data_IF_760824247397
#
_entry.id   IF_760824247397
#
_cell.length_a   1.000
_cell.length_b   1.000
_cell.length_c   1.000
_cell.angle_alpha   90.00
_cell.angle_beta   90.00
_cell.angle_gamma   90.00
#
_symmetry.space_group_name_H-M   'P 1'
#
loop_
_entity.id
_entity.type
_entity.pdbx_description
1 polymer ?
#
# COMPACT_ATOMS: atom_id res chain seq x y z
N UNK A 1 20.86 11.22 -10.62
CA UNK A 1 21.42 13.01 -11.35
C UNK A 1 22.47 13.38 -9.97
N UNK A 2 23.21 13.73 -10.44
CA UNK A 2 24.28 14.68 -9.43
C UNK A 2 23.65 15.59 -9.15
N UNK A 3 24.68 15.98 -7.76
CA UNK A 3 23.62 17.17 -7.05
C UNK A 3 24.35 18.33 -7.79
N UNK A 4 23.23 19.36 -8.16
CA UNK A 4 23.79 20.72 -8.76
C UNK A 4 23.96 20.86 -10.30
N UNK A 5 24.01 19.71 -11.23
CA UNK A 5 24.23 19.42 -12.13
C UNK A 5 23.02 20.46 -13.28
N UNK A 6 22.88 20.84 -14.00
CA UNK A 6 21.58 21.77 -14.61
C UNK A 6 21.28 20.72 -15.73
N UNK A 7 20.05 20.40 -15.86
CA UNK A 7 19.54 19.77 -17.46
C UNK A 7 18.88 20.55 -18.24
N UNK A 8 18.64 20.57 -19.21
CA UNK A 8 18.07 21.42 -20.16
C UNK A 8 16.82 20.32 -20.15
N UNK A 9 16.75 19.34 -20.14
CA UNK A 9 15.43 18.60 -20.05
C UNK A 9 14.66 18.50 -18.93
N UNK A 10 14.59 18.94 -17.76
CA UNK A 10 14.48 19.28 -16.40
C UNK A 10 13.71 20.62 -16.83
N UNK A 11 14.25 21.68 -17.33
CA UNK A 11 13.86 23.22 -17.63
C UNK A 11 12.73 23.24 -17.95
N UNK A 12 12.98 21.97 -19.33
CA UNK A 12 12.13 22.02 -20.22
C UNK A 12 10.58 21.48 -19.85
N UNK A 13 10.49 20.26 -19.72
CA UNK A 13 9.55 19.96 -18.58
C UNK A 13 8.71 20.07 -17.75
N UNK A 14 10.01 20.38 -16.92
CA UNK A 14 8.80 21.54 -15.22
C UNK A 14 8.98 22.52 -15.43
N UNK A 15 9.58 23.12 -15.77
CA UNK A 15 9.33 24.49 -15.93
C UNK A 15 10.74 25.15 -14.70
N UNK A 16 10.36 26.61 -14.69
CA UNK A 16 11.58 27.45 -13.63
C UNK A 16 10.80 27.36 -12.52
N UNK A 17 9.21 26.56 -12.31
CA UNK A 17 9.15 26.70 -10.90
C UNK A 17 9.28 25.30 -10.17
N UNK A 18 10.00 24.60 -10.89
CA UNK A 18 10.66 23.32 -9.96
C UNK A 18 11.81 22.91 -10.48
N UNK A 19 12.58 23.66 -11.52
CA UNK A 19 13.75 23.11 -12.46
C UNK A 19 14.44 24.72 -11.94
N UNK A 20 14.23 25.57 -11.81
CA UNK A 20 15.27 26.59 -11.93
C UNK A 20 16.66 26.57 -12.46
N UNK A 21 16.75 27.08 -13.79
CA UNK A 21 18.43 26.71 -14.28
C UNK A 21 18.55 25.27 -14.55
N UNK A 22 17.44 24.45 -14.89
CA UNK A 22 18.04 23.04 -14.71
C UNK A 22 18.32 22.43 -13.61
N UNK A 23 18.05 22.65 -12.55
CA UNK A 23 18.26 22.20 -11.19
C UNK A 23 17.10 21.89 -10.43
N UNK A 24 16.63 20.84 -10.23
CA UNK A 24 15.74 20.35 -9.55
C UNK A 24 15.67 20.75 -7.85
N UNK A 25 14.28 21.43 -7.58
CA UNK A 25 14.07 21.82 -6.67
C UNK A 25 13.98 20.87 -5.27
N UNK A 26 14.67 20.62 -3.89
CA UNK A 26 14.14 19.74 -2.87
C UNK A 26 13.14 19.29 -2.72
N UNK A 27 11.98 20.20 -2.55
CA UNK A 27 10.68 20.00 -2.17
C UNK A 27 10.04 18.89 -3.64
N UNK A 28 10.57 19.10 -4.83
CA UNK A 28 10.01 18.50 -6.04
C UNK A 28 10.43 17.40 -5.89
N UNK A 29 12.06 17.08 -6.01
CA UNK A 29 13.08 15.66 -5.35
C UNK A 29 12.16 14.93 -4.16
N UNK A 30 11.97 15.43 -3.32
CA UNK A 30 11.31 14.71 -2.57
C UNK A 30 9.97 14.55 -2.89
N UNK A 31 9.32 15.00 -3.37
CA UNK A 31 7.69 14.70 -4.13
C UNK A 31 7.86 13.62 -5.07
N UNK A 32 9.10 13.39 -6.17
CA UNK A 32 8.98 12.23 -6.92
C UNK A 32 9.19 11.71 -6.28
N UNK A 33 10.64 11.05 -5.13
CA UNK A 33 10.77 9.98 -4.42
C UNK A 33 9.69 9.83 -3.62
N UNK A 34 8.47 10.08 -3.12
CA UNK A 34 7.20 9.80 -2.68
C UNK A 34 6.53 9.14 -3.39
N UNK A 35 6.13 9.61 -4.69
CA UNK A 35 4.96 9.48 -5.48
C UNK A 35 5.35 8.24 -5.91
N UNK A 36 7.35 8.22 -6.33
CA UNK A 36 8.10 6.85 -7.30
C UNK A 36 7.18 5.69 -6.03
N UNK A 37 7.84 5.88 -4.58
CA UNK A 37 7.32 5.02 -3.90
C UNK A 37 6.08 4.70 -3.87
N UNK A 38 5.03 5.46 -3.84
CA UNK A 38 3.99 5.06 -3.93
C UNK A 38 3.17 4.97 -5.11
N UNK A 39 3.86 5.26 -6.22
CA UNK A 39 3.06 4.20 -7.24
C UNK A 39 3.41 2.66 -7.27
N UNK A 40 4.79 2.57 -7.18
CA UNK A 40 5.93 1.21 -7.20
C UNK A 40 4.97 0.24 -6.40
N UNK A 41 4.71 0.42 -4.95
CA UNK A 41 4.44 -0.01 -3.86
C UNK A 41 2.44 -0.54 -3.87
N UNK A 42 1.84 0.44 -4.14
CA UNK A 42 0.47 0.34 -4.50
C UNK A 42 -0.24 0.08 -5.39
N UNK A 43 0.14 0.79 -6.73
CA UNK A 43 -0.67 0.97 -8.05
C UNK A 43 0.09 -0.35 -8.65
N UNK A 44 1.95 -0.37 -8.73
CA UNK A 44 2.27 -1.36 -9.82
C UNK A 44 2.09 -2.56 -8.70
N UNK A 45 2.51 -2.98 -8.18
CA UNK A 45 3.30 -4.02 -7.06
C UNK A 45 1.87 -5.18 -7.03
N UNK A 46 0.62 -3.77 -6.11
CA UNK A 46 -0.55 -4.64 -5.36
C UNK A 46 -1.64 -4.52 -6.85
N UNK A 47 -1.68 -3.71 -7.72
CA UNK A 47 -2.65 -3.66 -8.30
C UNK A 47 -2.30 -3.80 -9.55
N UNK A 48 -1.31 -4.23 -10.44
CA UNK A 48 -0.42 -5.01 -11.02
C UNK A 48 -0.24 -6.12 -10.99
N UNK A 49 0.47 -6.92 -10.11
CA UNK A 49 0.74 -8.11 -9.87
C UNK A 49 -0.32 -8.76 -8.80
N UNK A 50 -0.88 -8.55 -7.86
CA UNK A 50 -2.21 -8.65 -7.57
C UNK A 50 -3.89 -9.14 -7.62
N UNK A 51 -3.96 -7.46 -8.71
CA UNK A 51 -5.21 -7.17 -9.13
C UNK A 51 -5.28 -7.34 -10.67
N UNK A 52 -3.98 -8.30 -11.44
CA UNK A 52 -4.19 -8.37 -13.12
C UNK A 52 -4.21 -9.87 -12.91
N UNK A 53 -2.76 -10.20 -12.50
CA UNK A 53 -3.06 -11.75 -12.14
C UNK A 53 -3.97 -12.44 -11.52
N UNK A 54 -4.57 -12.16 -10.35
CA UNK A 54 -5.91 -12.91 -9.59
C UNK A 54 -6.78 -12.86 -10.39
N UNK A 55 -7.00 -11.74 -11.22
CA UNK A 55 -8.24 -11.92 -11.89
C UNK A 55 -8.52 -12.78 -13.32
N UNK A 56 -7.02 -12.62 -13.57
CA UNK A 56 -6.69 -13.66 -14.99
C UNK A 56 -6.85 -15.11 -14.01
N UNK A 57 -5.94 -15.45 -13.10
CA UNK A 57 -5.53 -16.98 -13.32
C UNK A 57 -6.70 -17.51 -12.13
N UNK A 58 -7.09 -16.83 -11.12
CA UNK A 58 -8.19 -17.39 -10.21
C UNK A 58 -9.34 -18.17 -11.16
N UNK A 59 -10.28 -17.61 -12.13
CA UNK A 59 -11.14 -18.70 -12.82
C UNK A 59 -10.35 -19.00 -14.00
N UNK A 60 -9.31 -19.16 -14.00
CA UNK A 60 -8.99 -20.20 -15.37
C UNK A 60 -8.59 -21.76 -14.21
N UNK A 61 -7.87 -21.11 -12.93
CA UNK A 61 -7.13 -22.42 -12.51
C UNK A 61 -7.80 -22.77 -11.40
N UNK A 62 -9.04 -22.09 -10.94
CA UNK A 62 -10.31 -23.19 -10.47
C UNK A 62 -11.20 -23.47 -11.44
N UNK A 63 -11.49 -23.51 -12.86
CA UNK A 63 -12.48 -24.07 -13.66
C UNK A 63 -13.64 -23.16 -13.37
N UNK A 64 -13.33 -21.45 -12.88
CA UNK A 64 -14.63 -20.93 -13.02
C UNK A 64 -14.70 -19.73 -14.53
N UNK A 65 -15.98 -19.53 -14.87
CA UNK A 65 -16.05 -19.27 -15.90
C UNK A 65 -15.81 -17.55 -15.80
N UNK A 66 -15.74 -16.97 -14.71
CA UNK A 66 -15.58 -15.76 -14.49
C UNK A 66 -15.25 -15.51 -12.79
N UNK A 67 -15.07 -14.28 -11.94
CA UNK A 67 -15.26 -13.66 -10.67
C UNK A 67 -16.70 -14.09 -10.09
N UNK A 68 -16.88 -14.24 -8.91
CA UNK A 68 -18.16 -14.60 -8.32
C UNK A 68 -18.90 -13.21 -8.65
N UNK A 69 -18.57 -11.85 -8.71
CA UNK A 69 -19.15 -10.65 -8.93
C UNK A 69 -18.43 -10.20 -9.56
N UNK A 70 -19.48 -9.83 -10.91
CA UNK A 70 -18.71 -9.22 -12.53
C UNK A 70 -18.79 -7.36 -11.63
N UNK A 71 -20.00 -7.52 -11.00
CA UNK A 71 -20.28 -5.85 -10.02
C UNK A 71 -18.99 -5.48 -9.41
N UNK A 72 -19.22 -6.03 -8.61
CA UNK A 72 -17.60 -5.94 -7.51
C UNK A 72 -16.41 -5.63 -8.61
N UNK A 73 -16.06 -6.65 -9.64
CA UNK A 73 -14.97 -6.35 -10.03
C UNK A 73 -14.63 -5.14 -10.88
N UNK A 74 -15.58 -4.79 -11.61
CA UNK A 74 -15.83 -3.51 -12.34
C UNK A 74 -15.93 -1.93 -11.39
N UNK A 75 -16.48 -2.29 -10.06
CA UNK A 75 -16.31 -1.25 -9.43
C UNK A 75 -14.91 -1.04 -8.68
N UNK A 76 -14.39 -2.16 -8.62
CA UNK A 76 -12.95 -2.53 -7.77
C UNK A 76 -12.09 -1.85 -8.89
N UNK A 77 -12.03 -2.21 -10.37
CA UNK A 77 -11.23 -1.55 -11.22
C UNK A 77 -11.83 -0.06 -11.75
N UNK A 78 -12.84 0.44 -11.90
CA UNK A 78 -13.17 2.21 -11.43
C UNK A 78 -12.56 2.81 -10.21
N UNK A 79 -12.78 2.21 -8.99
CA UNK A 79 -12.42 2.82 -8.25
C UNK A 79 -10.47 3.17 -8.32
N UNK A 80 -10.24 2.10 -8.35
CA UNK A 80 -8.68 1.84 -8.66
C UNK A 80 -8.18 3.11 -9.72
N UNK A 81 -8.69 2.81 -11.15
CA UNK A 81 -8.68 3.94 -12.12
C UNK A 81 -8.32 5.29 -12.13
N UNK A 82 -9.53 6.00 -11.18
CA UNK A 82 -10.21 7.23 -10.62
C UNK A 82 -9.09 7.48 -9.87
N UNK A 83 -8.73 7.10 -8.63
CA UNK A 83 -7.34 6.97 -7.93
C UNK A 83 -5.92 7.05 -8.73
N UNK A 84 -5.34 5.99 -9.91
CA UNK A 84 -4.52 6.63 -10.32
C UNK A 84 -4.27 7.79 -10.80
N UNK A 85 -5.55 8.18 -11.92
CA UNK A 85 -5.76 9.44 -11.98
C UNK A 85 -5.49 11.05 -11.01
N UNK A 86 -5.95 10.74 -10.33
CA UNK A 86 -5.83 11.33 -9.11
C UNK A 86 -4.47 11.86 -8.49
N UNK A 87 -3.72 10.71 -8.28
CA UNK A 87 -2.31 10.47 -8.18
C UNK A 87 -1.51 10.84 -9.37
N UNK A 88 -1.68 10.46 -10.53
CA UNK A 88 -1.05 11.44 -11.41
C UNK A 88 -1.12 13.04 -11.56
N UNK A 89 -2.56 13.61 -11.53
CA UNK A 89 -2.50 14.59 -11.45
C UNK A 89 -2.39 15.52 -10.57
N UNK A 90 -1.82 14.51 -9.25
CA UNK A 90 -1.19 15.97 -8.12
C UNK A 90 0.74 15.68 -8.79
N UNK A 91 0.89 15.08 -9.33
CA UNK A 91 2.43 15.93 -10.00
C UNK A 91 2.47 16.95 -10.52
N UNK A 92 1.24 17.66 -11.50
CA UNK A 92 1.48 18.71 -12.00
C UNK A 92 0.25 20.10 -11.68
N UNK A 93 0.12 19.77 -10.22
CA UNK A 93 -0.57 20.81 -9.33
C UNK A 93 0.50 22.01 -9.03
N UNK A 94 0.02 23.22 -9.23
CA UNK A 94 1.12 24.49 -8.39
C UNK A 94 1.56 24.33 -7.85
N UNK A 95 1.42 23.50 -6.17
CA UNK A 95 2.23 23.53 -4.75
C UNK A 95 2.62 22.19 -5.20
N UNK A 96 3.00 21.10 -6.07
CA UNK A 96 4.01 20.27 -6.07
C UNK A 96 2.42 18.76 -5.58
N UNK A 97 3.78 17.28 -5.47
CA UNK A 97 3.38 16.92 -5.24
C UNK A 97 2.98 16.44 -3.56
N UNK A 98 2.73 15.52 -3.00
CA UNK A 98 3.16 15.04 -2.10
C UNK A 98 4.65 14.83 -1.57
N UNK A 99 5.55 15.31 -0.49
CA UNK A 99 6.60 14.87 -0.54
C UNK A 99 7.28 14.91 1.05
N UNK A 100 6.36 14.13 1.42
CA UNK A 100 6.96 13.97 3.37
C UNK A 100 7.23 12.34 2.92
N UNK A 101 7.81 12.03 1.56
CA UNK A 101 7.95 10.47 2.28
C UNK A 101 6.38 9.51 1.74
N UNK A 102 6.88 8.14 0.88
CA UNK A 102 5.56 7.31 0.63
C UNK A 102 4.83 6.91 1.83
N UNK A 103 5.46 6.73 2.98
CA UNK A 103 4.68 6.70 4.11
C UNK A 103 4.17 7.46 5.13
N UNK A 104 4.05 9.03 4.38
CA UNK A 104 3.02 10.10 5.04
C UNK A 104 2.75 10.10 6.55
N UNK A 105 4.34 10.13 6.85
CA UNK A 105 4.40 10.77 8.60
C UNK A 105 3.72 11.67 9.02
N UNK A 106 2.83 12.37 10.24
CA UNK A 106 2.52 13.35 10.94
C UNK A 106 3.73 13.42 11.88
N UNK A 107 3.55 14.83 12.08
CA UNK A 107 2.92 15.60 11.71
C UNK A 107 3.49 16.53 10.22
N UNK A 108 4.78 16.09 9.82
CA UNK A 108 4.36 16.82 8.92
C UNK A 108 3.37 16.42 7.52
N UNK A 109 2.64 15.81 6.91
CA UNK A 109 1.84 15.68 6.54
C UNK A 109 0.47 16.06 7.06
N UNK A 110 0.34 16.19 8.26
CA UNK A 110 -0.65 16.95 8.66
C UNK A 110 -1.17 18.39 8.81
N UNK A 111 -0.38 19.22 8.63
CA UNK A 111 0.36 20.47 8.52
C UNK A 111 0.62 20.95 7.15
N UNK A 112 -1.17 21.55 7.05
CA UNK A 112 -1.18 22.37 5.63
C UNK A 112 0.17 23.48 5.10
N UNK A 113 0.59 24.15 6.37
CA UNK A 113 1.72 24.99 6.20
C UNK A 113 3.09 24.20 6.36
N UNK A 114 3.43 23.29 6.50
CA UNK A 114 4.52 22.44 6.81
C UNK A 114 5.18 22.23 5.08
N UNK A 115 6.28 22.79 4.84
CA UNK A 115 7.68 23.00 3.64
C UNK A 115 7.10 21.06 3.59
N UNK A 116 7.10 21.12 2.26
CA UNK A 116 7.17 19.45 1.46
C UNK A 116 6.35 18.08 2.02
N UNK A 117 5.14 18.56 3.48
CA UNK A 117 4.42 17.83 3.46
C UNK A 117 2.81 18.77 3.30
N UNK A 118 2.72 19.57 2.41
CA UNK A 118 1.61 20.18 2.49
C UNK A 118 0.66 20.55 1.09
N UNK A 119 -0.08 21.10 1.60
CA UNK A 119 -1.22 22.17 0.01
C UNK A 119 -1.78 20.73 -0.39
N UNK A 120 -2.29 20.78 -1.70
CA UNK A 120 -3.14 20.32 -2.44
C UNK A 120 -2.60 18.75 -2.87
N UNK A 121 -1.35 18.71 -3.21
CA UNK A 121 -0.88 17.47 -3.55
C UNK A 121 -1.09 16.32 -2.54
N UNK A 122 -0.94 16.78 -0.83
CA UNK A 122 -1.09 16.05 0.20
C UNK A 122 -2.60 15.39 0.06
N UNK A 123 -3.71 16.44 -0.04
CA UNK A 123 -4.89 16.06 0.00
C UNK A 123 -5.37 15.32 -1.36
N UNK A 124 -4.70 15.57 -2.48
CA UNK A 124 -4.99 14.80 -3.62
C UNK A 124 -4.16 13.09 -3.00
N UNK A 125 -2.86 13.08 -2.59
CA UNK A 125 -2.43 11.76 -2.31
C UNK A 125 -3.75 10.99 -1.04
N UNK A 126 -3.82 12.01 -0.44
CA UNK A 126 -5.17 11.56 0.45
C UNK A 126 -6.57 11.15 -0.23
N UNK A 127 -6.95 11.25 -1.00
CA UNK A 127 -8.06 10.85 -1.63
C UNK A 127 -7.77 9.98 -2.77
N UNK A 128 -6.79 9.73 -3.15
CA UNK A 128 -6.83 8.43 -3.82
C UNK A 128 -6.08 7.18 -3.32
N UNK A 129 -5.58 7.12 -2.39
CA UNK A 129 -4.96 6.37 -1.21
C UNK A 129 -6.37 6.01 -0.85
N UNK A 130 -7.50 6.90 -0.54
CA UNK A 130 -9.03 6.09 -0.26
C UNK A 130 -9.52 5.63 -1.09
N UNK A 131 -9.47 5.91 -2.30
CA UNK A 131 -10.50 5.44 -3.39
C UNK A 131 -9.64 4.01 -3.68
N UNK A 132 -8.30 4.07 -3.15
CA UNK A 132 -7.07 2.48 -3.98
C UNK A 132 -7.77 1.81 -2.93
N UNK A 133 -7.82 2.17 -1.54
CA UNK A 133 -8.48 1.16 -0.57
C UNK A 133 -9.44 0.41 -0.84
N UNK A 134 -10.57 1.48 -1.06
CA UNK A 134 -12.19 0.92 -1.29
C UNK A 134 -11.87 -0.31 -2.67
N UNK A 135 -11.27 0.37 -3.84
CA UNK A 135 -10.89 -0.58 -4.77
C UNK A 135 -10.20 -1.76 -4.17
N UNK A 136 -9.35 -1.91 -3.88
CA UNK A 136 -8.52 -3.03 -2.88
C UNK A 136 -9.17 -4.22 -1.95
N UNK A 137 -10.31 -3.51 -1.25
CA UNK A 137 -10.70 -4.21 -0.22
C UNK A 137 -12.31 -5.01 -1.28
N UNK A 138 -12.48 -4.22 -2.64
CA UNK A 138 -14.10 -5.02 -3.25
C UNK A 138 -13.30 -6.09 -3.90
N UNK A 139 -12.01 -6.13 -4.56
CA UNK A 139 -11.32 -6.92 -5.32
C UNK A 139 -11.32 -8.07 -4.14
N UNK A 140 -10.30 -7.72 -3.05
CA UNK A 140 -10.09 -9.05 -2.25
C UNK A 140 -11.47 -10.04 -1.76
N UNK A 141 -12.91 -9.40 -1.66
CA UNK A 141 -13.48 -10.06 -0.84
C UNK A 141 -14.09 -10.57 -2.01
N UNK A 142 -14.22 -10.25 -3.38
CA UNK A 142 -14.63 -10.97 -4.63
C UNK A 142 -13.65 -12.58 -4.89
N UNK A 143 -12.23 -12.09 -4.79
CA UNK A 143 -11.42 -13.23 -4.70
C UNK A 143 -11.56 -14.59 -4.07
N UNK A 144 -11.84 -13.85 -2.42
CA UNK A 144 -12.61 -14.93 -1.56
C UNK A 144 -13.79 -15.56 -1.91
N UNK A 145 -14.49 -14.86 -2.50
CA UNK A 145 -15.95 -15.96 -2.35
C UNK A 145 -15.87 -16.08 -4.14
N UNK A 146 -15.18 -15.96 -4.58
CA UNK A 146 -14.71 -16.94 -6.05
C UNK A 146 -14.26 -18.73 -5.72
N UNK A 147 -12.84 -18.25 -5.27
CA UNK A 147 -12.25 -18.94 -4.63
C UNK A 147 -13.08 -20.17 -3.62
N UNK A 148 -13.93 -19.42 -2.85
CA UNK A 148 -14.56 -20.99 -1.94
C UNK A 148 -15.75 -21.16 -2.39
N UNK A 149 -16.55 -20.52 -3.52
CA UNK A 149 -17.67 -20.91 -4.12
C UNK A 149 -18.01 -21.28 -5.59
N UNK A 150 -16.58 -21.24 -6.42
CA UNK A 150 -16.93 -21.20 -8.08
C UNK A 150 -15.50 -22.56 -8.28
N UNK A 151 -15.20 -23.31 -7.27
CA UNK A 151 -13.98 -24.31 -7.49
C UNK A 151 -15.20 -25.23 -8.56
N UNK A 152 -14.50 -25.91 -9.59
CA UNK A 152 -14.74 -27.16 -10.32
C UNK A 152 -15.13 -28.05 -9.36
N UNK A 153 -16.20 -29.09 -9.49
CA UNK A 153 -16.66 -29.96 -8.84
C UNK A 153 -15.10 -30.93 -8.92
N UNK A 154 -14.62 -31.70 -7.50
CA UNK A 154 -14.00 -32.31 -7.69
C UNK A 154 -12.45 -31.67 -7.05
N UNK A 155 -12.47 -30.39 -7.17
CA UNK A 155 -11.32 -29.17 -6.73
C UNK A 155 -11.64 -28.79 -5.29
N UNK A 156 -10.91 -30.15 -4.37
CA UNK A 156 -11.36 -30.02 -3.25
C UNK A 156 -9.63 -28.64 -2.82
N UNK A 157 -9.76 -28.02 -1.22
CA UNK A 157 -9.00 -27.20 -1.01
C UNK A 157 -7.86 -27.48 -0.76
N UNK A 158 -7.45 -29.13 -0.73
CA UNK A 158 -6.20 -29.83 -0.80
C UNK A 158 -5.69 -30.09 -2.63
N UNK A 159 -6.22 -29.48 -3.14
CA UNK A 159 -6.61 -30.13 -4.55
C UNK A 159 -5.86 -28.91 -5.39
N UNK A 160 -5.91 -27.17 -4.68
CA UNK A 160 -6.24 -26.01 -5.32
C UNK A 160 -4.77 -26.00 -5.45
N UNK A 161 -3.91 -25.32 -6.96
CA UNK A 161 -2.70 -24.70 -7.25
C UNK A 161 -2.10 -23.96 -6.15
N UNK A 162 -0.93 -24.21 -5.67
CA UNK A 162 -0.36 -23.06 -4.42
C UNK A 162 -0.47 -21.35 -5.36
N UNK A 163 -0.37 -21.06 -6.48
CA UNK A 163 -1.19 -19.57 -7.01
C UNK A 163 -2.35 -19.69 -6.26
N UNK A 164 -3.11 -20.41 -6.43
CA UNK A 164 -4.66 -19.88 -5.92
C UNK A 164 -4.71 -19.74 -4.27
N UNK A 165 -4.16 -20.85 -3.39
CA UNK A 165 -3.52 -20.34 -1.94
C UNK A 165 -2.94 -19.06 -1.80
N UNK A 166 -1.91 -18.56 -2.68
CA UNK A 166 -1.73 -17.52 -2.59
C UNK A 166 -2.15 -16.80 -2.55
N UNK A 167 -3.21 -16.12 -3.77
CA UNK A 167 -4.14 -15.18 -3.87
C UNK A 167 -5.41 -15.37 -2.77
N UNK A 168 -5.58 -16.94 -2.25
CA UNK A 168 -6.93 -16.51 -1.77
C UNK A 168 -6.40 -16.16 0.25
N UNK A 169 -5.20 -16.22 0.18
CA UNK A 169 -4.76 -15.86 1.49
C UNK A 169 -3.99 -14.44 1.50
N UNK A 170 -3.78 -13.84 0.68
CA UNK A 170 -3.31 -12.84 0.10
C UNK A 170 -5.07 -11.48 0.30
N UNK A 171 -5.82 -12.11 -0.19
CA UNK A 171 -6.84 -11.58 -0.29
C UNK A 171 -7.80 -11.58 1.13
N UNK A 172 -7.20 -12.54 1.75
CA UNK A 172 -7.81 -12.62 3.78
C UNK A 172 -7.17 -11.31 4.23
N UNK A 173 -5.68 -11.70 4.06
CA UNK A 173 -4.88 -10.42 4.46
C UNK A 173 -5.39 -8.87 3.90
N UNK A 174 -5.82 -8.35 2.80
CA UNK A 174 -6.00 -7.34 2.13
C UNK A 174 -7.96 -7.10 3.17
N UNK A 175 -9.12 -8.06 3.41
CA UNK A 175 -9.98 -7.76 4.15
C UNK A 175 -10.07 -7.31 5.56
N UNK A 176 -8.96 -7.76 6.13
CA UNK A 176 -8.55 -7.01 7.28
C UNK A 176 -7.47 -6.21 7.34
N UNK A 177 -6.97 -5.50 6.72
CA UNK A 177 -5.55 -4.63 6.87
C UNK A 177 -5.92 -3.60 5.99
N UNK A 178 -6.64 -3.30 4.90
CA UNK A 178 -7.10 -2.26 4.40
C UNK A 178 -8.09 -1.68 4.86
N UNK A 179 -8.81 -1.99 5.59
CA UNK A 179 -9.90 -0.85 6.72
C UNK A 179 -9.05 -0.25 7.62
N UNK A 180 -7.75 -0.64 8.02
CA UNK A 180 -7.12 -0.10 9.42
C UNK A 180 -6.37 1.04 8.26
N UNK A 181 -5.68 1.07 7.13
CA UNK A 181 -5.30 2.16 6.34
C UNK A 181 -6.35 3.01 6.17
N UNK A 182 -7.50 2.57 5.45
CA UNK A 182 -8.68 3.61 5.30
C UNK A 182 -8.65 4.69 6.52
N UNK A 183 -8.90 3.79 8.09
CA UNK A 183 -8.56 4.43 8.68
C UNK A 183 -7.82 6.22 9.55
N UNK A 184 -6.93 5.18 8.97
CA UNK A 184 -5.26 6.24 9.02
C UNK A 184 -5.49 7.17 8.52
N UNK A 185 -5.64 6.92 7.11
CA UNK A 185 -6.11 8.38 6.13
C UNK A 185 -7.01 9.18 6.06
N UNK A 186 -7.78 8.43 6.63
CA UNK A 186 -9.38 9.21 6.84
C UNK A 186 -8.90 10.17 8.27
N UNK A 187 -8.94 9.80 9.52
CA UNK A 187 -8.07 10.77 10.55
C UNK A 187 -6.86 11.93 9.72
N UNK A 188 -6.24 10.98 9.19
CA UNK A 188 -4.83 12.16 8.29
C UNK A 188 -5.98 13.69 7.98
N UNK A 189 -7.02 12.51 6.95
CA UNK A 189 -7.84 14.17 5.68
C UNK A 189 -8.12 15.23 7.02
N UNK A 190 -8.74 14.19 8.32
CA UNK A 190 -9.88 15.41 9.41
C UNK A 190 -8.94 16.08 9.97
N UNK A 191 -7.74 15.69 9.73
CA UNK A 191 -6.47 16.23 10.77
C UNK A 191 -6.33 17.60 9.76
N UNK A 192 -6.24 17.42 8.12
CA UNK A 192 -5.67 18.77 7.62
C UNK A 192 -6.79 19.51 7.00
N UNK A 193 -8.19 18.65 7.07
CA UNK A 193 -9.28 19.88 6.72
C UNK A 193 -10.23 20.17 7.53
N UNK A 194 -10.40 19.50 9.05
CA UNK A 194 -11.50 19.82 9.78
C UNK A 194 -10.39 19.99 11.19
N UNK A 195 -9.28 20.54 10.92
CA UNK A 195 -8.97 21.05 12.37
C UNK A 195 -8.79 20.11 13.82
N UNK A 196 -9.07 18.57 13.23
CA UNK A 196 -8.74 17.85 14.68
C UNK A 196 -7.38 17.64 14.44
N UNK A 197 -6.94 16.54 15.87
CA UNK A 197 -5.41 16.51 16.05
C UNK A 197 -5.41 15.10 16.29
N UNK A 198 -5.97 14.24 16.05
CA UNK A 198 -5.71 12.80 16.10
C UNK A 198 -3.92 12.19 16.15
N UNK A 199 -3.18 12.75 15.25
CA UNK A 199 -2.05 12.88 14.76
C UNK A 199 -0.72 14.31 15.53
N UNK A 200 -1.79 14.95 15.61
CA UNK A 200 -0.83 16.43 16.43
C UNK A 200 -0.85 16.29 17.41
N UNK A 201 0.63 15.86 18.32
CA UNK A 201 0.93 16.07 19.56
C UNK A 201 1.16 17.51 19.88
N UNK A 202 1.49 17.89 21.17
CA UNK A 202 1.82 19.63 21.34
C UNK A 202 3.03 19.82 20.91
N UNK A 203 2.50 20.98 19.35
CA UNK A 203 3.74 21.41 19.07
C UNK A 203 3.78 22.53 18.53
N UNK A 204 5.27 23.46 18.80
CA UNK A 204 5.35 24.83 19.02
C UNK A 204 5.84 25.68 17.54
N UNK A 205 4.93 26.28 17.74
CA UNK A 205 5.35 26.94 15.65
C UNK A 205 5.72 28.59 16.15
N UNK A 206 6.54 29.23 16.25
CA UNK A 206 7.01 30.33 16.55
C UNK A 206 6.81 31.14 18.26
N UNK A 207 7.04 30.00 19.24
CA UNK A 207 7.18 30.72 20.05
C UNK A 207 5.39 30.16 20.63
N UNK A 208 4.83 29.51 19.56
CA UNK A 208 3.08 29.24 20.28
C UNK A 208 2.99 27.93 19.98
N UNK A 209 1.76 27.22 20.60
CA UNK A 209 1.89 26.45 20.43
C UNK A 209 0.29 26.23 19.57
N UNK A 210 0.12 25.20 18.72
CA UNK A 210 -0.36 24.80 17.55
C UNK A 210 -2.12 24.85 18.44
N UNK A 211 -2.87 25.55 18.06
CA UNK A 211 -4.70 25.40 18.36
C UNK A 211 -5.09 23.96 18.49
N UNK A 212 -4.89 23.18 17.35
CA UNK A 212 -5.15 21.53 17.62
C UNK A 212 -3.85 20.65 17.81
N UNK A 213 -3.85 20.28 19.01
CA UNK A 213 -2.96 19.30 19.81
C UNK A 213 -3.41 18.40 20.45
N UNK A 214 -2.89 17.61 21.40
CA UNK A 214 -2.84 16.77 21.88
C UNK A 214 -3.21 15.20 21.64
N UNK A 215 -2.84 15.08 20.59
CA UNK A 215 -2.96 13.33 19.42
C UNK A 215 -1.56 12.89 19.35
N UNK A 216 -1.15 11.82 18.71
CA UNK A 216 -0.16 11.63 18.76
C UNK A 216 0.30 10.91 17.25
N UNK A 217 1.24 11.25 16.64
CA UNK A 217 2.40 10.45 15.42
C UNK A 217 2.53 8.90 15.58
N UNK A 218 2.24 8.53 16.70
CA UNK A 218 2.75 7.28 17.23
C UNK A 218 1.41 6.38 16.54
N UNK A 219 -0.18 6.96 16.80
CA UNK A 219 -1.39 6.62 16.23
C UNK A 219 -1.36 5.93 14.66
N UNK A 220 -0.74 7.04 14.06
CA UNK A 220 -0.57 7.04 12.43
C UNK A 220 0.18 5.60 12.62
N UNK A 221 1.50 5.70 12.77
CA UNK A 221 2.97 4.73 12.44
C UNK A 221 2.07 3.52 12.66
N UNK A 222 1.33 3.08 14.01
CA UNK A 222 0.63 1.82 14.07
C UNK A 222 -0.31 1.73 13.45
N UNK A 223 -1.25 2.28 13.08
CA UNK A 223 -2.18 1.61 11.81
C UNK A 223 -1.71 1.87 10.56
N UNK A 224 -0.79 2.64 10.23
CA UNK A 224 -0.17 2.84 8.41
C UNK A 224 0.72 1.24 8.58
N UNK A 225 1.36 0.42 9.38
CA UNK A 225 1.91 -0.22 9.65
C UNK A 225 1.34 -1.54 9.60
N UNK A 226 0.06 -2.04 10.67
CA UNK A 226 -0.76 -2.84 10.78
C UNK A 226 -1.26 -2.92 9.17
N UNK A 227 -0.85 -2.38 8.12
CA UNK A 227 -1.18 -2.38 6.25
C UNK A 227 -0.17 -3.13 6.03
N UNK A 228 0.85 -1.73 6.47
CA UNK A 228 2.13 -1.51 5.73
C UNK A 228 2.76 -3.18 5.33
N UNK A 229 3.17 -3.80 6.64
CA UNK A 229 3.64 -4.91 6.49
C UNK A 229 2.74 -6.48 6.04
N UNK A 230 1.61 -6.29 6.26
CA UNK A 230 0.82 -7.16 5.05
C UNK A 230 1.29 -7.03 3.83
N UNK A 231 1.30 -5.68 3.50
CA UNK A 231 1.46 -5.36 2.01
C UNK A 231 2.57 -5.73 1.56
N UNK A 232 3.41 -5.58 1.55
CA UNK A 232 4.47 -6.42 1.48
C UNK A 232 4.35 -7.66 1.06
N UNK A 233 3.82 -8.95 2.12
CA UNK A 233 3.05 -9.98 1.94
C UNK A 233 1.94 -10.66 1.10
N UNK A 234 1.47 -9.74 0.79
CA UNK A 234 0.20 -9.04 -0.35
C UNK A 234 0.92 -9.22 -1.68
N UNK A 235 1.76 -8.63 -1.95
CA UNK A 235 2.82 -8.99 -3.14
C UNK A 235 3.61 -9.96 -3.31
N UNK A 236 4.34 -10.62 -1.85
CA UNK A 236 5.28 -11.75 -1.80
C UNK A 236 4.21 -12.97 -2.33
N UNK A 237 3.32 -13.33 -1.41
CA UNK A 237 2.97 -14.15 -1.40
C UNK A 237 2.84 -15.32 -3.16
N UNK A 238 1.91 -13.77 -3.81
CA UNK A 238 1.43 -14.07 -5.37
C UNK A 238 2.76 -14.75 -6.27
N UNK A 239 3.59 -13.89 -5.96
CA UNK A 239 4.88 -14.34 -6.37
C UNK A 239 5.66 -15.34 -6.41
N UNK A 240 5.46 -15.56 -4.81
CA UNK A 240 6.39 -17.20 -4.74
C UNK A 240 5.15 -18.11 -5.00
N UNK A 241 3.96 -18.17 -5.06
CA UNK A 241 2.87 -18.82 -5.68
C UNK A 241 2.95 -19.49 -6.99
N UNK A 242 3.10 -18.40 -7.87
CA UNK A 242 3.11 -18.17 -8.92
C UNK A 242 4.95 -18.98 -9.63
N UNK A 243 5.56 -18.62 -9.00
CA UNK A 243 7.14 -19.23 -9.24
C UNK A 243 7.39 -20.97 -9.14
N UNK A 244 6.56 -21.23 -8.17
CA UNK A 244 6.24 -22.57 -7.42
C UNK A 244 5.81 -23.64 -8.69
N UNK A 245 4.60 -22.87 -9.01
CA UNK A 245 3.93 -23.20 -10.52
C UNK A 245 4.88 -23.50 -11.57
N UNK A 246 5.55 -22.42 -11.77
CA UNK A 246 6.54 -22.40 -12.72
C UNK A 246 7.02 -23.59 -12.83
N UNK A 247 7.80 -23.67 -11.72
CA UNK A 247 9.40 -24.50 -12.08
C UNK A 247 8.34 -25.94 -11.90
N UNK A 248 7.76 -26.11 -11.24
CA UNK A 248 6.95 -27.21 -11.69
C UNK A 248 6.76 -27.61 -12.69
N UNK A 249 6.04 -26.68 -13.68
CA UNK A 249 5.56 -26.91 -14.95
C UNK A 249 7.29 -26.84 -15.48
N UNK A 250 7.81 -26.22 -15.38
CA UNK A 250 8.72 -26.53 -16.62
C UNK A 250 9.74 -27.51 -16.12
N UNK A 251 10.02 -28.27 -14.67
CA UNK A 251 10.81 -29.20 -14.37
C UNK A 251 9.96 -30.52 -14.61
N UNK A 252 8.82 -30.56 -14.90
CA UNK A 252 7.57 -31.46 -15.12
C UNK A 252 7.46 -32.55 -14.09
N UNK A 253 7.83 -31.88 -12.83
CA UNK A 253 7.94 -32.65 -11.86
C UNK A 253 6.85 -32.18 -10.66
N UNK A 254 6.27 -32.95 -9.94
CA UNK A 254 4.43 -32.47 -9.00
C UNK A 254 5.67 -31.56 -7.80
N UNK A 255 5.14 -30.39 -7.24
CA UNK A 255 5.45 -29.34 -6.50
C UNK A 255 5.58 -30.41 -4.82
N UNK A 256 7.43 -30.60 -4.73
CA UNK A 256 7.75 -30.68 -3.37
C UNK A 256 7.15 -30.70 -1.89
N UNK A 257 6.77 -31.04 -1.32
CA UNK A 257 5.75 -30.95 0.42
C UNK A 257 5.11 -30.27 -0.17
N UNK A 258 3.85 -30.52 -0.66
CA UNK A 258 2.65 -29.35 -1.36
C UNK A 258 1.80 -28.69 -0.37
N UNK A 259 1.75 -29.83 0.73
CA UNK A 259 0.69 -29.28 2.38
C UNK A 259 1.94 -28.82 2.95
N UNK A 260 3.28 -28.88 3.05
CA UNK A 260 3.77 -28.22 3.99
C UNK A 260 4.11 -26.65 2.92
N UNK A 261 3.81 -26.12 1.66
CA UNK A 261 4.37 -25.34 1.39
C UNK A 261 2.97 -24.48 1.66
N UNK A 262 1.63 -25.05 1.79
CA UNK A 262 0.45 -24.16 2.00
C UNK A 262 0.66 -24.12 3.55
N UNK A 263 1.02 -24.34 4.34
CA UNK A 263 1.23 -24.56 5.80
C UNK A 263 2.13 -23.56 5.55
N UNK A 264 2.94 -23.36 5.06
CA UNK A 264 4.10 -22.08 5.27
C UNK A 264 3.19 -20.45 4.73
N UNK A 265 2.57 -20.55 3.51
CA UNK A 265 1.83 -19.65 3.27
C UNK A 265 0.74 -19.55 4.35
N UNK A 266 0.19 -19.98 4.86
CA UNK A 266 -0.80 -19.92 5.60
C UNK A 266 0.07 -19.18 7.35
N UNK A 267 0.98 -19.32 7.77
CA UNK A 267 2.00 -19.52 8.73
C UNK A 267 2.13 -17.55 8.19
N UNK A 268 2.78 -17.77 7.45
CA UNK A 268 3.53 -16.51 6.88
C UNK A 268 2.14 -15.25 6.87
N UNK A 269 1.15 -15.76 6.33
CA UNK A 269 0.02 -14.88 6.37
C UNK A 269 -1.10 -14.90 7.54
N UNK A 270 -0.45 -15.46 8.35
CA UNK A 270 -0.95 -15.29 10.22
C UNK A 270 -0.05 -14.33 10.73
N UNK A 271 1.40 -14.81 10.44
CA UNK A 271 2.30 -14.28 11.26
C UNK A 271 2.64 -12.51 10.64
N UNK A 272 2.15 -12.24 9.42
CA UNK A 272 2.07 -11.31 9.22
C UNK A 272 1.00 -9.58 9.97
N UNK A 273 0.56 -10.04 10.96
CA UNK A 273 -0.90 -9.64 11.65
C UNK A 273 0.15 -8.59 13.16
N UNK A 274 1.11 -10.10 13.38
CA UNK A 274 2.64 -9.81 14.54
C UNK A 274 3.47 -9.58 14.58
N UNK A 275 4.00 -8.57 13.43
CA UNK A 275 5.45 -8.07 13.08
C UNK A 275 5.48 -6.75 13.05
N UNK A 276 4.63 -5.70 12.76
CA UNK A 276 4.54 -4.81 12.14
C UNK A 276 5.44 -3.84 12.32
N UNK A 277 5.61 -3.98 13.83
CA UNK A 277 6.44 -3.14 14.80
C UNK A 277 7.74 -3.13 14.58
N UNK A 278 8.14 -3.92 13.78
CA UNK A 278 9.26 -3.72 13.72
C UNK A 278 10.00 -2.73 12.25
N UNK A 279 9.10 -2.25 11.91
CA UNK A 279 8.76 -0.88 11.37
C UNK A 279 8.98 0.92 12.26
N UNK A 280 8.95 0.28 13.24
CA UNK A 280 8.73 1.08 14.51
C UNK A 280 9.74 1.52 15.72
N UNK A 281 10.92 0.65 15.16
CA UNK A 281 11.95 0.32 16.29
C UNK A 281 12.28 1.74 16.68
N UNK A 282 12.23 3.23 16.29
CA UNK A 282 13.27 4.30 16.17
C UNK A 282 11.79 4.99 16.93
N UNK A 283 10.42 4.88 16.95
CA UNK A 283 9.63 5.73 17.63
C UNK A 283 9.64 6.03 19.46
N UNK A 284 10.48 5.18 19.81
CA UNK A 284 10.86 5.22 21.28
C UNK A 284 10.08 4.39 22.14
N UNK A 285 9.78 3.06 20.76
CA UNK A 285 9.14 1.71 21.65
C UNK A 285 9.50 1.10 22.83
N UNK A 286 8.80 0.83 23.95
CA UNK A 286 9.45 -0.05 25.07
C UNK A 286 10.41 -1.20 24.30
N UNK A 287 11.83 -1.12 25.07
CA UNK A 287 12.55 -2.22 24.67
C UNK A 287 11.71 -3.93 24.60
N UNK A 288 11.05 -4.55 25.35
CA UNK A 288 10.73 -5.27 25.63
C UNK A 288 9.84 -5.74 24.91
N UNK A 289 8.92 -4.74 24.31
CA UNK A 289 7.85 -4.71 23.00
C UNK A 289 9.14 -4.66 21.66
N UNK A 290 9.90 -4.24 21.75
CA UNK A 290 10.87 -3.82 20.68
C UNK A 290 11.62 -5.46 20.14
N UNK A 291 11.45 -6.21 21.37
CA UNK A 291 12.24 -7.55 21.74
C UNK A 291 10.97 -8.46 21.18
N UNK A 292 9.97 -8.46 21.45
CA UNK A 292 8.70 -9.18 20.93
C UNK A 292 8.66 -9.46 19.72
N UNK A 293 8.78 -7.88 18.70
CA UNK A 293 8.70 -7.72 17.62
C UNK A 293 10.10 -8.40 16.69
N UNK A 294 10.71 -8.38 16.94
CA UNK A 294 12.42 -9.00 16.89
C UNK A 294 12.02 -10.51 16.62
N UNK A 295 11.87 -11.33 17.71
CA UNK A 295 11.78 -12.37 17.71
C UNK A 295 10.33 -12.93 17.09
N UNK A 296 9.57 -12.37 17.00
CA UNK A 296 8.09 -12.30 15.55
C UNK A 296 8.53 -12.23 14.46
N UNK A 297 9.80 -11.61 13.75
CA UNK A 297 9.70 -10.91 12.85
C UNK A 297 10.85 -12.43 11.91
N UNK A 298 11.80 -12.89 13.28
CA UNK A 298 12.73 -13.97 13.09
C UNK A 298 12.18 -15.36 12.53
#
# INVERSE_FOLDING_TARGET
AWPGESSDFLSFFLGDSWAPGGVLKEDMYLGLVTIHGTIMVFFLLTGGLSGTFSNLLIPLQIGARDMASGLLNMLSYWFFFISSIIMLVSLFIETGPASSGWTIYPPLSALPQAIGGSGLGMTLWLASMTLFVVSSLLGSLNYIVTVLNLRTKGMTMTRMPLTIWAFFVTAILGVLSFPVLFSAVLLLMMDRLAGTSFYLSDIIVGGEMLANHGGSPILYQHLFWFLGHPEVYIVLLPALGLSSEVISTNSRKPIFGYRAMIGSILAIGFLSFIVWGHHMFVTGMNPFIGSVFVFTTL
#
